data_IF_908394964082
#
_entry.id   IF_908394964082
#
_cell.length_a   1.000
_cell.length_b   1.000
_cell.length_c   1.000
_cell.angle_alpha   90.00
_cell.angle_beta   90.00
_cell.angle_gamma   90.00
#
_symmetry.space_group_name_H-M   'P 1'
#
loop_
_entity.id
_entity.type
_entity.pdbx_description
1 polymer ?
#
# COMPACT_ATOMS: atom_id res chain seq x y z
N UNK A 1 1.16 -4.48 -10.01
CA UNK A 1 0.67 -4.03 -8.58
C UNK A 1 1.40 -4.80 -7.62
N UNK A 2 1.66 -4.56 -6.46
CA UNK A 2 2.26 -5.44 -5.43
C UNK A 2 1.37 -4.70 -4.13
N UNK A 3 1.35 -5.71 -3.29
CA UNK A 3 0.37 -4.74 -1.89
C UNK A 3 0.96 -6.01 -0.82
N UNK A 4 0.75 -5.54 0.88
CA UNK A 4 1.14 -6.35 1.89
C UNK A 4 2.34 -6.68 2.60
N UNK A 5 3.25 -5.83 1.94
CA UNK A 5 4.65 -6.04 2.37
C UNK A 5 4.52 -6.38 3.93
N UNK A 6 3.82 -5.64 4.23
CA UNK A 6 4.43 -5.65 6.34
C UNK A 6 5.58 -5.54 6.72
N UNK A 7 6.44 -4.96 5.99
CA UNK A 7 7.81 -4.67 6.34
C UNK A 7 7.83 -4.66 7.94
N UNK A 8 8.98 -5.31 8.41
CA UNK A 8 8.93 -5.44 10.42
C UNK A 8 7.94 -6.23 10.48
N UNK A 9 7.24 -7.22 10.00
CA UNK A 9 6.30 -8.65 10.04
C UNK A 9 7.16 -9.51 11.07
N UNK A 10 6.48 -10.74 11.67
CA UNK A 10 6.86 -11.33 12.83
C UNK A 10 7.99 -10.65 13.64
N UNK A 11 7.54 -9.68 14.68
CA UNK A 11 8.67 -8.83 14.94
C UNK A 11 10.14 -8.15 14.88
N UNK A 12 9.69 -7.87 13.43
CA UNK A 12 11.17 -7.38 12.68
C UNK A 12 12.03 -8.81 12.31
N UNK A 13 11.36 -10.05 12.29
CA UNK A 13 12.49 -10.96 11.99
C UNK A 13 13.65 -10.90 10.99
N UNK A 14 14.76 -10.81 11.37
CA UNK A 14 15.87 -10.74 10.14
C UNK A 14 15.87 -12.20 8.90
N UNK A 15 15.55 -13.23 9.45
CA UNK A 15 14.90 -14.30 8.63
C UNK A 15 14.02 -14.04 7.48
N UNK A 16 12.93 -12.90 8.36
CA UNK A 16 11.65 -13.01 7.17
C UNK A 16 11.96 -11.77 6.23
N UNK A 17 13.29 -10.64 6.43
CA UNK A 17 13.66 -9.62 5.63
C UNK A 17 14.50 -10.67 5.03
N UNK A 18 14.95 -11.68 5.30
CA UNK A 18 15.81 -12.18 4.37
C UNK A 18 15.44 -12.65 3.27
N UNK A 19 14.08 -13.40 3.29
CA UNK A 19 13.11 -13.85 2.20
C UNK A 19 12.43 -12.63 1.46
N UNK A 20 12.29 -11.80 2.02
CA UNK A 20 11.97 -10.25 1.39
C UNK A 20 12.82 -10.06 -0.23
N UNK A 21 14.26 -10.31 0.67
CA UNK A 21 15.71 -9.66 -0.13
C UNK A 21 15.47 -11.02 -1.06
N UNK A 22 15.31 -12.06 -0.97
CA UNK A 22 15.68 -12.95 -2.04
C UNK A 22 14.23 -12.99 -3.32
N UNK A 23 13.27 -12.53 -2.23
CA UNK A 23 11.77 -12.52 -3.75
C UNK A 23 12.24 -11.01 -4.56
N UNK A 24 12.36 -9.94 -3.81
CA UNK A 24 12.51 -8.95 -4.41
C UNK A 24 13.75 -8.88 -5.64
N UNK A 25 14.99 -9.34 -5.09
CA UNK A 25 16.36 -9.62 -6.12
C UNK A 25 16.42 -10.85 -7.45
N UNK A 26 15.73 -12.01 -6.89
CA UNK A 26 15.15 -12.76 -7.75
C UNK A 26 14.17 -12.80 -8.72
N UNK A 27 13.22 -12.51 -8.06
CA UNK A 27 11.33 -12.28 -8.98
C UNK A 27 11.53 -10.80 -9.38
N UNK A 28 10.77 -10.21 -7.74
CA UNK A 28 10.23 -8.70 -8.47
C UNK A 28 11.04 -8.18 -9.52
N UNK A 29 12.07 -7.42 -9.15
CA UNK A 29 12.99 -6.63 -9.72
C UNK A 29 13.34 -7.50 -11.02
N UNK A 30 14.14 -8.35 -11.43
CA UNK A 30 14.09 -9.25 -12.75
C UNK A 30 12.93 -8.72 -13.52
N UNK A 31 11.25 -9.11 -13.05
CA UNK A 31 10.10 -9.50 -13.71
C UNK A 31 10.27 -7.71 -14.23
N UNK A 32 10.05 -7.16 -13.22
CA UNK A 32 10.20 -5.48 -13.96
C UNK A 32 10.80 -5.64 -14.97
N UNK A 33 12.09 -5.51 -14.91
CA UNK A 33 13.02 -5.10 -16.15
C UNK A 33 12.81 -6.10 -17.74
N UNK A 34 12.54 -7.35 -16.82
CA UNK A 34 11.96 -8.39 -18.38
C UNK A 34 10.66 -7.69 -19.10
N UNK A 35 9.80 -7.12 -18.34
CA UNK A 35 8.76 -6.59 -18.74
C UNK A 35 8.57 -4.83 -19.27
N UNK A 36 9.64 -4.62 -19.32
CA UNK A 36 10.08 -3.03 -19.03
C UNK A 36 9.17 -2.02 -18.48
N UNK A 37 8.40 -2.55 -17.58
CA UNK A 37 7.63 -1.85 -16.77
C UNK A 37 8.47 -0.63 -15.76
N UNK A 38 7.68 0.50 -16.21
CA UNK A 38 7.95 2.11 -15.20
C UNK A 38 7.06 2.21 -13.95
N UNK A 39 5.93 1.84 -14.26
CA UNK A 39 4.88 2.05 -12.83
C UNK A 39 4.57 1.39 -12.15
N UNK A 40 4.87 1.34 -11.18
CA UNK A 40 4.58 0.55 -9.83
C UNK A 40 3.59 0.70 -8.87
N UNK A 41 2.69 0.14 -8.75
CA UNK A 41 1.88 0.55 -7.37
C UNK A 41 1.65 -0.06 -6.81
N UNK A 42 1.51 0.11 -5.58
CA UNK A 42 2.09 -0.15 -3.57
C UNK A 42 0.59 -0.02 -3.44
N UNK A 43 -0.65 -1.20 -3.41
CA UNK A 43 -1.86 -1.44 -2.46
C UNK A 43 -2.36 -1.36 -1.08
N UNK A 44 -1.12 -0.49 -0.37
CA UNK A 44 -1.57 -0.59 1.00
C UNK A 44 -0.11 -1.63 1.90
N UNK A 45 -0.27 -1.06 3.28
CA UNK A 45 0.04 -2.15 4.32
C UNK A 45 1.43 -2.29 3.97
N UNK A 46 2.41 -1.31 3.71
CA UNK A 46 3.54 -1.60 3.27
C UNK A 46 4.73 -1.55 4.79
N UNK A 47 4.20 -0.99 5.73
CA UNK A 47 4.54 -1.58 7.06
C UNK A 47 3.43 -2.28 8.21
N UNK A 48 4.42 -2.91 9.17
CA UNK A 48 3.52 -4.00 9.91
C UNK A 48 2.91 -2.91 11.45
N UNK A 49 3.71 -2.75 11.67
CA UNK A 49 3.07 -2.05 12.95
C UNK A 49 2.43 0.16 12.90
N UNK A 50 1.15 -0.10 13.28
CA UNK A 50 0.68 1.06 13.07
C UNK A 50 1.58 2.10 13.94
N UNK A 51 2.03 2.13 15.22
CA UNK A 51 2.65 2.99 16.33
C UNK A 51 3.91 2.80 16.35
N UNK A 52 4.58 2.42 15.87
CA UNK A 52 6.49 1.77 15.61
C UNK A 52 6.58 1.38 14.43
N UNK A 53 7.87 2.08 14.24
CA UNK A 53 8.53 1.73 12.96
C UNK A 53 10.16 0.37 13.69
N UNK A 54 10.54 -0.95 13.43
CA UNK A 54 11.88 -0.86 13.60
C UNK A 54 12.70 -0.56 13.13
N UNK A 55 13.81 0.19 13.80
CA UNK A 55 15.20 1.09 12.40
C UNK A 55 15.67 0.29 11.86
N UNK A 56 15.98 -1.19 12.12
CA UNK A 56 16.42 -2.28 11.42
C UNK A 56 15.84 -2.84 10.36
N UNK A 57 14.09 -3.14 10.59
CA UNK A 57 13.33 -3.55 9.44
C UNK A 57 13.37 -2.27 8.60
N UNK A 58 13.32 -0.92 9.12
CA UNK A 58 13.30 0.38 7.96
C UNK A 58 14.32 0.70 6.87
N UNK A 59 15.88 0.23 8.00
CA UNK A 59 16.84 -0.07 6.99
C UNK A 59 16.95 -1.23 5.85
N UNK A 60 16.48 -2.39 6.79
CA UNK A 60 16.62 -3.24 5.49
C UNK A 60 15.02 -2.92 4.36
N UNK A 61 14.16 -2.65 4.76
CA UNK A 61 13.24 -2.73 4.03
C UNK A 61 13.72 -1.09 2.65
N UNK A 62 14.25 0.16 3.17
CA UNK A 62 14.85 0.61 2.22
C UNK A 62 16.29 0.51 0.77
N UNK A 63 16.63 -0.57 1.65
CA UNK A 63 17.72 -1.28 0.99
C UNK A 63 17.44 -2.33 -0.10
N UNK A 64 16.53 -2.99 0.21
CA UNK A 64 16.08 -4.22 -0.78
C UNK A 64 14.72 -4.07 -1.53
N UNK A 65 14.24 -2.77 -1.23
CA UNK A 65 12.85 -2.78 -2.03
C UNK A 65 12.97 -1.16 -2.33
N UNK A 66 12.58 -0.09 -1.27
CA UNK A 66 12.51 1.38 -1.60
C UNK A 66 14.17 1.41 -2.60
N UNK A 67 14.87 1.84 -2.59
CA UNK A 67 16.31 1.84 -3.00
C UNK A 67 16.05 1.63 -4.58
N UNK A 68 16.01 0.48 -4.42
CA UNK A 68 16.07 -0.28 -5.80
C UNK A 68 14.86 0.09 -6.90
N UNK A 69 13.78 0.84 -6.78
CA UNK A 69 12.68 1.34 -6.95
C UNK A 69 12.76 2.94 -7.35
N UNK A 70 14.20 3.49 -7.05
CA UNK A 70 14.46 4.49 -7.41
C UNK A 70 14.07 5.23 -8.78
N UNK A 71 14.43 3.86 -9.88
CA UNK A 71 14.36 3.85 -11.10
C UNK A 71 12.94 4.01 -11.64
N UNK A 72 11.91 4.02 -10.77
CA UNK A 72 10.30 3.51 -11.10
C UNK A 72 9.67 4.81 -10.40
N UNK A 73 8.48 4.94 -11.51
CA UNK A 73 7.62 6.09 -11.22
C UNK A 73 6.33 4.99 -9.70
N UNK A 74 6.14 5.85 -8.88
CA UNK A 74 5.79 4.83 -7.74
C UNK A 74 4.43 5.34 -7.09
N UNK A 75 3.33 4.58 -7.05
CA UNK A 75 2.05 5.33 -6.59
C UNK A 75 1.78 4.22 -5.57
N UNK A 76 1.69 4.85 -4.28
CA UNK A 76 1.40 4.43 -3.08
C UNK A 76 0.33 4.40 -2.26
N UNK A 77 -0.56 3.61 -2.35
CA UNK A 77 -1.71 3.69 -1.05
C UNK A 77 -1.17 3.65 0.21
N UNK A 78 -1.79 4.41 1.35
CA UNK A 78 -1.46 4.06 2.64
C UNK A 78 -2.81 2.88 2.99
N UNK A 79 -2.33 1.98 3.74
CA UNK A 79 -3.27 1.14 4.36
C UNK A 79 -3.41 1.19 5.44
N UNK A 80 -4.18 -0.16 6.09
CA UNK A 80 -4.73 0.71 7.60
C UNK A 80 -3.51 -0.04 8.58
N UNK A 81 -2.58 -0.90 8.25
CA UNK A 81 -1.23 -0.92 9.01
C UNK A 81 -0.29 0.19 8.52
N UNK A 82 -0.94 0.85 7.99
CA UNK A 82 0.28 2.52 7.64
C UNK A 82 -0.12 3.76 8.65
N UNK A 83 -1.27 3.51 8.84
CA UNK A 83 -2.02 4.66 10.04
C UNK A 83 -1.64 4.53 11.15
N UNK A 84 -1.06 5.63 11.70
CA UNK A 84 -1.11 5.73 13.70
C UNK A 84 -2.38 5.45 14.17
N UNK A 85 -3.42 6.28 13.60
CA UNK A 85 -4.99 6.37 14.24
C UNK A 85 -5.95 5.87 13.80
N UNK A 86 -6.91 5.20 14.12
CA UNK A 86 -8.23 4.29 13.49
C UNK A 86 -8.88 4.85 13.18
N UNK A 87 -9.12 6.22 12.40
CA UNK A 87 -10.26 7.22 12.44
C UNK A 87 -9.32 8.31 11.25
N UNK A 88 -8.19 8.11 10.97
CA UNK A 88 -7.86 9.05 10.05
C UNK A 88 -6.01 8.43 9.56
N UNK A 89 -5.90 9.10 8.24
CA UNK A 89 -4.86 8.86 7.27
C UNK A 89 -3.38 9.81 7.77
N UNK A 90 -3.88 11.02 8.49
CA UNK A 90 -3.35 12.44 8.41
C UNK A 90 -1.52 11.83 8.86
N UNK A 91 -1.51 10.53 10.00
CA UNK A 91 -0.64 10.42 10.35
C UNK A 91 -0.08 8.87 10.19
N UNK A 92 1.11 9.31 8.90
CA UNK A 92 0.93 7.60 8.37
C UNK A 92 2.46 7.33 7.87
N UNK A 93 3.07 6.13 8.12
CA UNK A 93 4.75 5.78 7.85
C UNK A 93 4.94 6.17 7.05
N UNK A 94 4.43 5.47 5.41
CA UNK A 94 4.97 6.36 4.14
C UNK A 94 5.52 7.69 4.19
N UNK A 95 4.18 8.69 4.41
CA UNK A 95 4.76 9.83 4.38
C UNK A 95 5.86 10.34 5.29
N UNK A 96 5.59 9.79 6.77
CA UNK A 96 6.58 10.07 7.10
C UNK A 96 8.25 9.65 7.06
N UNK A 97 8.62 8.52 6.76
CA UNK A 97 10.00 7.77 6.29
C UNK A 97 10.58 7.55 5.03
N UNK A 98 9.28 8.06 3.91
CA UNK A 98 9.38 7.63 2.69
C UNK A 98 9.94 9.35 1.94
N UNK A 99 9.83 10.28 2.79
CA UNK A 99 9.98 11.44 1.99
C UNK A 99 10.97 11.96 1.16
N UNK A 100 12.23 11.29 1.39
CA UNK A 100 13.42 11.18 0.35
C UNK A 100 13.32 10.48 -1.15
N UNK A 101 12.21 9.59 -1.17
CA UNK A 101 11.89 9.22 -2.12
C UNK A 101 11.09 10.24 -3.48
N UNK A 102 11.40 10.87 -4.02
CA UNK A 102 10.71 11.90 -4.78
C UNK A 102 10.52 11.57 -5.96
N UNK A 103 10.66 10.02 -6.57
CA UNK A 103 9.28 9.18 -7.30
C UNK A 103 8.35 8.48 -6.83
N UNK A 104 8.45 8.39 -5.46
CA UNK A 104 7.27 7.76 -4.52
C UNK A 104 5.92 8.85 -4.36
N UNK A 105 4.86 8.80 -5.16
CA UNK A 105 3.39 9.27 -4.66
C UNK A 105 2.49 8.42 -4.09
N UNK A 106 2.46 9.30 -2.56
CA UNK A 106 2.08 8.28 -1.46
C UNK A 106 0.40 9.34 -1.51
N UNK A 107 -0.21 8.29 -1.62
CA UNK A 107 -2.09 8.64 -1.59
C UNK A 107 -2.19 8.19 -0.11
N UNK A 108 -2.97 9.46 0.37
CA UNK A 108 -3.43 9.30 1.83
C UNK A 108 -5.13 10.05 2.03
N UNK A 109 -5.63 10.18 0.66
CA UNK A 109 -6.71 11.01 0.12
C UNK A 109 -7.01 10.34 -1.09
N UNK A 110 -8.65 10.36 -1.32
CA UNK A 110 -9.29 9.04 -2.98
C UNK A 110 -8.70 10.28 -3.93
N UNK A 111 -8.43 10.03 -4.73
CA UNK A 111 -8.00 10.78 -6.00
C UNK A 111 -8.06 9.87 -7.09
N UNK A 112 -8.11 10.62 -8.26
CA UNK A 112 -7.85 10.05 -9.74
C UNK A 112 -6.71 10.27 -10.22
N UNK A 113 -5.87 9.13 -11.04
CA UNK A 113 -4.36 9.49 -11.72
C UNK A 113 -4.19 8.88 -12.42
N UNK A 114 -3.91 9.74 -13.60
CA UNK A 114 -3.63 8.94 -15.31
C UNK A 114 -2.46 8.53 -15.28
N UNK A 115 -2.47 7.11 -14.93
CA UNK A 115 -1.17 6.76 -15.53
C UNK A 115 -1.45 5.32 -16.76
N UNK A 116 -1.37 6.67 -18.08
CA UNK A 116 -1.37 5.86 -19.17
C UNK A 116 -3.37 5.81 -19.47
N UNK A 117 -3.92 5.49 -18.61
CA UNK A 117 -5.31 5.13 -18.71
C UNK A 117 -5.65 6.01 -17.05
N UNK A 118 -6.89 6.54 -17.00
CA UNK A 118 -7.37 7.03 -15.12
C UNK A 118 -7.24 5.46 -14.61
N UNK A 119 -6.77 5.78 -13.18
CA UNK A 119 -7.03 5.02 -12.27
C UNK A 119 -7.53 5.96 -11.31
N UNK A 120 -8.71 5.06 -10.14
CA UNK A 120 -9.54 5.63 -9.26
C UNK A 120 -8.35 5.07 -7.89
N UNK A 121 -7.73 5.94 -7.28
CA UNK A 121 -7.12 5.49 -5.89
C UNK A 121 -7.46 5.74 -4.74
N UNK A 122 -8.26 4.91 -4.17
CA UNK A 122 -8.83 4.90 -2.85
C UNK A 122 -7.59 3.79 -1.17
N UNK A 123 -7.43 5.26 -0.56
CA UNK A 123 -6.24 4.95 0.72
C UNK A 123 -7.23 4.05 1.57
N UNK A 124 -6.46 3.40 2.86
CA UNK A 124 -7.41 2.74 3.72
C UNK A 124 -8.70 3.72 3.90
N UNK A 125 -9.97 3.34 3.86
CA UNK A 125 -11.56 3.93 4.50
C UNK A 125 -11.34 3.76 5.83
N UNK A 126 -11.90 5.58 6.08
CA UNK A 126 -12.13 5.11 8.23
C UNK A 126 -12.95 6.49 8.00
N UNK A 127 -13.82 6.70 9.19
CA UNK A 127 -14.83 7.68 9.51
C UNK A 127 -14.23 9.30 9.22
N UNK A 128 -13.57 9.82 8.68
CA UNK A 128 -13.15 10.76 8.63
C UNK A 128 -13.51 10.76 6.94
N UNK A 129 -12.53 10.17 5.82
CA UNK A 129 -12.38 10.00 4.86
C UNK A 129 -13.48 9.44 4.09
N UNK A 130 -14.54 8.51 4.67
CA UNK A 130 -15.60 7.83 4.01
C UNK A 130 -16.02 8.35 2.75
N UNK A 131 -16.65 9.78 3.49
CA UNK A 131 -17.70 10.47 2.65
C UNK A 131 -17.25 10.87 1.16
N UNK A 132 -15.70 11.09 1.61
CA UNK A 132 -14.74 11.45 0.09
C UNK A 132 -14.90 10.34 -0.80
N UNK A 133 -14.08 9.13 -0.35
CA UNK A 133 -13.88 7.86 -1.11
C UNK A 133 -15.16 7.61 -2.00
N UNK A 134 -16.13 7.46 -0.85
CA UNK A 134 -17.39 7.40 -1.88
C UNK A 134 -17.84 7.87 -3.12
N UNK A 135 -17.26 9.45 -2.68
CA UNK A 135 -17.82 10.62 -3.94
C UNK A 135 -16.89 10.56 -4.70
N UNK A 136 -15.40 10.01 -4.67
CA UNK A 136 -14.35 10.00 -6.05
C UNK A 136 -14.53 8.72 -6.38
N UNK A 137 -14.97 7.39 -6.28
CA UNK A 137 -15.55 6.68 -6.92
C UNK A 137 -17.07 6.52 -7.72
N UNK A 138 -17.68 7.32 -7.51
CA UNK A 138 -18.87 7.84 -7.84
C UNK A 138 -18.62 8.75 -9.47
N UNK A 139 -17.68 9.39 -8.77
CA UNK A 139 -17.92 10.83 -10.15
C UNK A 139 -16.51 10.57 -10.80
N UNK A 140 -15.42 9.56 -10.59
CA UNK A 140 -14.18 9.47 -11.07
C UNK A 140 -14.64 8.87 -12.24
N UNK A 141 -13.99 9.40 -13.60
CA UNK A 141 -14.02 8.82 -15.10
C UNK A 141 -13.04 7.61 -14.65
N UNK A 142 -12.30 7.07 -13.99
CA UNK A 142 -11.80 5.75 -13.92
C UNK A 142 -12.28 4.51 -14.38
N UNK A 143 -11.60 3.49 -15.30
CA UNK A 143 -12.54 2.11 -15.33
C UNK A 143 -11.66 1.25 -14.31
N UNK A 144 -10.41 1.92 -13.96
CA UNK A 144 -9.77 0.92 -12.54
C UNK A 144 -9.22 1.66 -11.40
N UNK A 145 -10.65 1.14 -10.04
CA UNK A 145 -10.36 1.76 -9.07
C UNK A 145 -9.14 0.33 -8.16
N UNK A 146 -8.32 1.52 -7.48
CA UNK A 146 -7.84 0.27 -6.74
C UNK A 146 -7.50 1.08 -5.36
N UNK A 147 -7.71 0.01 -4.05
CA UNK A 147 -8.48 0.39 -2.98
C UNK A 147 -7.37 -0.62 -2.04
N UNK A 148 -7.35 0.04 -0.52
CA UNK A 148 -7.14 -0.81 0.81
C UNK A 148 -8.50 -1.20 1.34
N UNK A 149 -8.96 -2.33 0.70
CA UNK A 149 -10.51 -2.19 1.90
C UNK A 149 -10.61 -3.13 2.51
N UNK A 150 -10.88 -2.99 3.70
CA UNK A 150 -11.60 -4.59 4.27
C UNK A 150 -13.37 -4.60 3.85
N UNK A 151 -13.41 -5.31 3.38
CA UNK A 151 -15.24 -6.02 2.72
C UNK A 151 -15.49 -7.45 3.52
N UNK A 152 -16.76 -6.83 4.33
CA UNK A 152 -18.00 -7.93 4.92
C UNK A 152 -17.95 -9.24 3.94
N UNK A 153 -17.89 -10.42 4.38
CA UNK A 153 -17.86 -11.26 3.73
C UNK A 153 -16.69 -11.75 2.89
N UNK A 154 -15.77 -11.62 3.03
CA UNK A 154 -14.55 -12.14 2.45
C UNK A 154 -13.53 -12.42 3.56
N UNK A 155 -12.65 -14.10 3.36
CA UNK A 155 -11.99 -14.44 4.05
C UNK A 155 -10.81 -13.68 4.51
N UNK A 156 -10.78 -13.41 5.27
CA UNK A 156 -9.35 -12.79 5.70
C UNK A 156 -8.21 -13.46 6.34
N UNK A 157 -8.75 -14.86 6.57
CA UNK A 157 -7.63 -16.25 6.68
C UNK A 157 -8.88 -17.17 6.67
N UNK A 158 -7.98 -18.53 6.70
CA UNK A 158 -8.25 -19.59 6.26
C UNK A 158 -9.77 -20.02 7.59
N UNK A 159 -10.63 -20.14 7.45
CA UNK A 159 -12.06 -20.08 8.45
C UNK A 159 -12.69 -18.98 9.12
N UNK A 160 -11.83 -17.83 8.49
CA UNK A 160 -12.30 -16.49 9.07
C UNK A 160 -12.92 -15.62 8.30
N UNK A 161 -14.21 -15.04 8.36
CA UNK A 161 -14.52 -14.10 7.49
C UNK A 161 -14.22 -12.91 7.87
N UNK A 162 -14.40 -11.54 7.14
CA UNK A 162 -14.66 -10.29 7.98
C UNK A 162 -15.85 -9.84 7.78
N UNK A 163 -16.59 -9.64 9.15
CA UNK A 163 -17.48 -9.01 9.70
C UNK A 163 -18.23 -7.75 9.41
N UNK A 164 -16.80 -6.88 10.39
CA UNK A 164 -16.97 -5.92 10.53
C UNK A 164 -16.24 -4.31 10.13
N UNK A 165 -16.43 -4.97 7.97
CA UNK A 165 -16.02 -4.48 6.84
C UNK A 165 -17.32 -4.20 5.95
N UNK A 166 -16.34 -3.12 4.80
CA UNK A 166 -17.39 -2.66 4.11
C UNK A 166 -18.20 -3.24 3.63
N UNK A 167 -20.01 -3.03 3.31
CA UNK A 167 -20.56 -3.48 2.86
C UNK A 167 -20.22 -3.79 0.97
N UNK A 168 -20.33 -4.96 0.68
CA UNK A 168 -19.87 -4.91 -1.06
C UNK A 168 -21.10 -4.44 -2.04
N UNK A 169 -21.83 -4.14 -1.57
CA UNK A 169 -22.79 -2.76 -2.33
C UNK A 169 -22.49 -1.31 -2.25
N UNK A 170 -21.13 -1.11 -1.68
CA UNK A 170 -21.04 0.31 -1.85
C UNK A 170 -19.62 0.41 -2.92
N UNK A 171 -19.78 -0.93 -3.42
CA UNK A 171 -18.99 -1.20 -4.79
C UNK A 171 -20.22 -1.68 -5.69
#
# INVERSE_FOLDING_TARGET
IITDQHFGARKSSAQYLSYYEQFYSNVFFPTLKKHKIKDVIIAGDTFDERRQINTFALSRSKEIFFDPLRDYKVTMLVGNHDCHFKNTNLVNTPQLVLSEYVNINVIEQPMTIDIDIPFCFIPWMNPENYSECITEMQETNAQICIGHFEISGFSMYRDSECHDGLSKEVF
#
